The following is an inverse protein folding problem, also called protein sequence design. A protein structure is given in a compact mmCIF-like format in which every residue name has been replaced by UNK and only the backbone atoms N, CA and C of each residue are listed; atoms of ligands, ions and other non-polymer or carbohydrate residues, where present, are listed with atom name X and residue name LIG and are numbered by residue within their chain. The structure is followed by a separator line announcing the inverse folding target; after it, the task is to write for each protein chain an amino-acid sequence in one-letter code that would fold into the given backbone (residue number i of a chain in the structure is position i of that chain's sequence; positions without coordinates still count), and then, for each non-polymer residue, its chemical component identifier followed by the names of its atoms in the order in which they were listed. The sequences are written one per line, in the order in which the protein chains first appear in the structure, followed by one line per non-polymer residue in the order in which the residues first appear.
data_IF_048778551868
#
_entry.id   IF_048778551868
#
_cell.length_a   1.000
_cell.length_b   1.000
_cell.length_c   1.000
_cell.angle_alpha   90.00
_cell.angle_beta   90.00
_cell.angle_gamma   90.00
#
_symmetry.space_group_name_H-M   'P 1'
#
loop_
_entity.id
_entity.type
_entity.pdbx_description
1 polymer ?
#
# COMPACT_ATOMS: atom_id res chain seq x y z
N UNK A 1 -8.33 17.67 10.93
CA UNK A 1 -7.56 16.75 11.63
C UNK A 1 -6.52 16.07 11.10
N UNK A 2 -5.21 16.22 11.53
CA UNK A 2 -3.76 16.03 11.58
C UNK A 2 -4.16 14.59 11.11
N UNK A 3 -3.86 13.88 10.23
CA UNK A 3 -3.81 12.27 10.22
C UNK A 3 -2.61 12.29 10.03
N UNK A 4 -1.95 11.53 10.96
CA UNK A 4 -0.25 11.45 11.56
C UNK A 4 -0.01 10.51 10.64
N UNK A 5 1.05 11.03 9.36
CA UNK A 5 1.22 10.20 8.46
C UNK A 5 2.77 9.26 9.05
N UNK A 6 3.22 8.95 10.41
CA UNK A 6 3.52 8.13 10.76
C UNK A 6 3.18 6.97 10.88
N UNK A 7 2.50 5.75 10.18
CA UNK A 7 2.01 4.20 9.90
C UNK A 7 3.71 3.74 10.13
N UNK A 8 4.64 3.78 10.44
CA UNK A 8 5.78 3.39 10.27
C UNK A 8 6.91 3.96 11.54
N UNK A 9 6.12 4.07 12.55
CA UNK A 9 7.18 4.91 13.31
C UNK A 9 8.44 3.95 13.92
N UNK A 10 8.58 2.83 13.49
CA UNK A 10 9.54 1.59 13.41
C UNK A 10 11.01 1.59 13.40
N UNK A 11 11.53 2.60 14.48
CA UNK A 11 13.02 2.63 13.71
C UNK A 11 13.95 1.26 13.15
N UNK A 12 13.41 0.09 13.31
CA UNK A 12 14.18 -1.48 12.88
C UNK A 12 12.99 -2.24 13.03
N UNK A 13 13.39 -3.24 12.16
CA UNK A 13 12.64 -4.27 11.96
C UNK A 13 12.83 -5.21 13.55
N UNK A 14 13.71 -5.34 14.13
CA UNK A 14 13.90 -6.12 15.26
C UNK A 14 12.69 -5.54 16.45
N UNK A 15 12.59 -4.08 16.11
CA UNK A 15 11.85 -3.38 17.20
C UNK A 15 10.38 -3.83 16.32
N UNK A 16 10.22 -3.78 15.06
CA UNK A 16 8.65 -4.18 14.30
C UNK A 16 8.19 -5.81 15.03
N UNK A 17 9.00 -6.81 14.85
CA UNK A 17 9.19 -7.95 15.20
C UNK A 17 8.32 -8.24 16.28
N UNK A 18 8.91 -7.29 17.57
CA UNK A 18 8.25 -7.32 18.60
C UNK A 18 6.92 -7.06 18.85
N UNK A 19 6.54 -5.86 18.14
CA UNK A 19 5.14 -4.94 18.03
C UNK A 19 4.37 -5.76 17.54
N UNK A 20 3.17 -6.13 17.92
CA UNK A 20 2.63 -6.79 17.17
C UNK A 20 1.11 -5.50 16.86
N UNK A 21 0.85 -4.91 17.66
CA UNK A 21 0.03 -3.37 17.73
C UNK A 21 0.29 -2.76 16.18
N UNK A 22 1.77 -2.82 15.79
CA UNK A 22 1.78 -2.05 14.86
C UNK A 22 2.10 -2.91 13.71
N UNK A 23 2.23 -4.54 13.88
CA UNK A 23 1.90 -5.17 12.88
C UNK A 23 0.84 -4.85 12.43
N UNK A 24 -0.40 -5.20 13.39
CA UNK A 24 -2.01 -4.96 13.16
C UNK A 24 -1.66 -3.89 12.24
N UNK A 25 -1.53 -2.66 12.74
CA UNK A 25 -2.04 -1.31 11.86
C UNK A 25 -1.06 -1.66 10.56
N UNK A 26 -0.14 -1.76 10.49
CA UNK A 26 0.69 -2.35 8.69
C UNK A 26 -0.18 -2.73 8.08
N UNK A 27 -0.58 -3.95 8.72
CA UNK A 27 -1.36 -4.94 7.78
C UNK A 27 -3.00 -4.46 7.40
N UNK A 28 -3.61 -3.88 8.25
CA UNK A 28 -4.63 -3.12 7.92
C UNK A 28 -4.62 -1.65 7.17
N UNK A 29 -3.24 -1.13 7.07
CA UNK A 29 -3.41 0.14 5.95
C UNK A 29 -2.67 -0.74 4.82
N UNK A 30 -2.05 -1.56 4.73
CA UNK A 30 -1.76 -2.33 3.02
C UNK A 30 -3.36 -3.25 2.77
N UNK A 31 -3.92 -3.36 3.68
CA UNK A 31 -5.62 -4.12 3.27
C UNK A 31 -5.57 -2.87 2.70
N UNK A 32 -6.19 -2.01 2.97
CA UNK A 32 -7.08 -0.43 2.86
C UNK A 32 -6.29 0.03 1.46
N UNK A 33 -5.13 -0.08 1.32
CA UNK A 33 -3.87 0.13 -0.01
C UNK A 33 -4.83 -0.70 -1.52
N UNK A 34 -4.68 -1.83 -1.03
CA UNK A 34 -4.75 -3.17 -1.65
C UNK A 34 -6.51 -2.79 -2.12
N UNK A 35 -7.44 -2.86 -1.20
CA UNK A 35 -8.77 -2.60 -1.63
C UNK A 35 -9.28 -1.05 -2.33
N UNK A 36 -8.58 0.07 -2.12
CA UNK A 36 -8.44 0.83 -3.00
C UNK A 36 -8.19 0.93 -4.30
N UNK A 37 -6.84 0.01 -4.63
CA UNK A 37 -6.76 -0.20 -5.97
C UNK A 37 -7.25 -0.76 -6.93
N UNK A 38 -8.28 -1.55 -5.80
CA UNK A 38 -9.05 -2.47 -6.72
C UNK A 38 -10.36 -1.74 -7.62
N UNK A 39 -10.59 -0.21 -6.75
CA UNK A 39 -11.32 0.25 -7.15
C UNK A 39 -11.20 1.40 -8.59
N UNK A 40 -9.36 1.41 -8.91
CA UNK A 40 -8.87 2.07 -10.38
C UNK A 40 -9.96 1.72 -11.39
N UNK A 41 -9.71 2.48 -12.25
CA UNK A 41 -10.86 2.19 -13.53
C UNK A 41 -9.05 0.73 -14.45
N UNK A 42 -9.78 -0.24 -14.79
CA UNK A 42 -8.54 -1.26 -15.80
C UNK A 42 -7.75 -0.26 -16.98
N UNK A 43 -8.83 0.41 -17.50
CA UNK A 43 -7.92 1.17 -18.46
C UNK A 43 -7.05 2.38 -18.08
N UNK A 44 -7.14 3.16 -16.78
CA UNK A 44 -6.45 3.77 -16.05
C UNK A 44 -5.20 3.10 -15.78
N UNK A 45 -5.10 1.74 -15.00
CA UNK A 45 -4.18 0.98 -14.77
C UNK A 45 -2.70 0.37 -15.67
N UNK A 46 -4.00 0.34 -16.70
CA UNK A 46 -2.96 -0.29 -18.27
C UNK A 46 -1.94 0.92 -18.76
N UNK A 47 -2.84 2.41 -18.46
CA UNK A 47 -1.86 3.58 -18.87
C UNK A 47 -0.40 3.53 -17.85
N UNK A 48 -0.53 3.20 -16.60
CA UNK A 48 0.38 3.21 -15.70
C UNK A 48 0.65 2.23 -15.71
N UNK A 49 1.71 1.04 -16.35
CA UNK A 49 2.00 -0.44 -15.71
C UNK A 49 3.00 -0.23 -14.61
N UNK A 50 3.90 1.33 -14.51
CA UNK A 50 5.43 1.28 -13.85
C UNK A 50 4.54 0.85 -12.43
N UNK A 51 3.06 1.53 -12.05
CA UNK A 51 3.00 1.04 -10.59
C UNK A 51 1.94 -0.23 -10.21
N UNK A 52 3.07 -0.58 -8.96
CA UNK A 52 2.54 -2.49 -9.22
C UNK A 52 0.99 -2.60 -8.53
N UNK A 53 0.12 -2.31 -9.33
CA UNK A 53 -1.45 -2.67 -9.21
C UNK A 53 -1.45 -3.93 -8.70
N UNK A 54 -1.35 -4.87 -9.22
CA UNK A 54 -1.64 -6.11 -9.54
C UNK A 54 -1.37 -6.94 -7.85
N UNK A 55 0.02 -6.91 -7.88
CA UNK A 55 0.57 -6.68 -6.27
C UNK A 55 -0.30 -6.21 -5.06
N UNK A 56 -0.80 -4.81 -5.64
CA UNK A 56 -1.50 -4.10 -3.94
C UNK A 56 -2.82 -4.53 -3.67
N UNK A 57 -3.35 -5.06 -4.70
CA UNK A 57 -4.52 -5.75 -4.81
C UNK A 57 -4.43 -7.07 -4.43
N UNK A 58 -3.60 -8.21 -5.01
CA UNK A 58 -3.40 -8.97 -4.16
C UNK A 58 -2.71 -9.39 -2.96
N UNK A 59 -1.79 -8.48 -2.73
CA UNK A 59 -1.63 -7.78 -1.09
C UNK A 59 -2.43 -8.10 -0.13
N UNK A 60 -3.81 -7.32 -0.45
CA UNK A 60 -4.86 -7.50 0.50
C UNK A 60 -5.49 -8.73 0.48
N UNK A 61 -5.77 -9.44 -0.55
CA UNK A 61 -5.89 -10.34 -0.98
C UNK A 61 -5.25 -11.60 0.45
N UNK A 62 -4.26 -11.60 0.52
CA UNK A 62 -3.24 -12.35 1.10
C UNK A 62 -3.21 -12.04 2.59
N UNK A 63 -3.44 -10.95 2.57
CA UNK A 63 -3.36 -10.23 4.69
C UNK A 63 -4.44 -10.66 5.08
N UNK A 64 -5.77 -10.61 4.20
CA UNK A 64 -7.14 -10.48 4.59
C UNK A 64 -7.17 -12.22 5.20
N UNK A 65 -7.02 -12.93 4.01
CA UNK A 65 -6.91 -14.61 4.02
C UNK A 65 -6.07 -15.61 4.85
N UNK A 66 -4.71 -15.17 4.77
CA UNK A 66 -3.66 -15.82 5.29
C UNK A 66 -2.30 -14.65 6.11
N UNK A 67 -3.35 -14.07 7.43
CA UNK A 67 -2.76 -12.79 8.23
C UNK A 67 -1.74 -13.96 9.20
N UNK A 68 -2.04 -14.87 9.31
CA UNK A 68 -1.49 -15.61 10.51
C UNK A 68 -0.13 -16.40 10.24
N UNK A 69 -0.04 -16.74 8.64
CA UNK A 69 1.84 -16.97 7.97
C UNK A 69 2.38 -15.55 7.65
N UNK A 70 1.95 -14.48 7.80
CA UNK A 70 2.41 -13.20 7.11
C UNK A 70 3.96 -13.25 7.77
N UNK A 71 5.31 -13.37 6.73
CA UNK A 71 6.23 -13.17 6.65
C UNK A 71 6.92 -11.64 7.34
N UNK A 72 6.97 -11.37 8.36
CA UNK A 72 7.19 -9.87 9.17
C UNK A 72 8.43 -9.32 8.96
N UNK A 73 9.04 -9.85 8.38
CA UNK A 73 10.67 -9.31 7.31
C UNK A 73 9.58 -8.18 6.20
N UNK A 74 8.84 -9.25 5.36
CA UNK A 74 8.60 -9.06 4.06
C UNK A 74 7.25 -8.02 4.07
N UNK A 75 6.49 -8.01 5.29
CA UNK A 75 5.70 -6.99 5.79
C UNK A 75 6.45 -5.51 6.47
N UNK A 76 7.33 -5.63 6.67
CA UNK A 76 8.22 -4.28 7.10
C UNK A 76 8.91 -3.41 6.16
N UNK A 77 9.45 -4.76 5.17
CA UNK A 77 10.05 -4.00 4.12
C UNK A 77 8.87 -3.61 3.34
N UNK A 78 7.77 -3.92 2.70
CA UNK A 78 7.02 -3.61 1.64
C UNK A 78 5.90 -1.89 2.65
N UNK A 79 6.15 -2.13 3.75
CA UNK A 79 5.32 -0.60 4.42
C UNK A 79 6.75 0.21 4.65
N UNK A 80 7.94 0.11 4.57
CA UNK A 80 8.68 1.17 4.75
C UNK A 80 9.65 1.30 3.47
N UNK A 81 9.15 0.52 2.53
CA UNK A 81 10.60 0.57 1.17
C UNK A 81 9.43 0.65 0.02
N UNK A 82 8.67 -0.25 0.15
CA UNK A 82 8.15 -0.68 -1.07
C UNK A 82 6.99 0.36 -1.10
N UNK A 83 6.28 0.65 -0.31
CA UNK A 83 5.05 1.54 -0.01
C UNK A 83 5.79 2.89 -0.15
N UNK A 84 6.96 3.88 0.53
CA UNK A 84 7.40 4.44 0.49
C UNK A 84 7.93 5.15 -1.18
N UNK A 85 8.17 4.60 -1.78
CA UNK A 85 8.54 4.41 -3.32
C UNK A 85 7.42 4.59 -4.22
N UNK A 86 6.36 3.64 -3.64
CA UNK A 86 4.74 4.40 -4.38
C UNK A 86 4.66 5.32 -4.00
N UNK A 87 4.69 6.03 -2.73
CA UNK A 87 4.46 7.65 -2.17
C UNK A 87 4.51 8.48 -3.19
N UNK A 88 5.74 8.45 -3.49
CA UNK A 88 6.78 9.33 -4.18
C UNK A 88 6.69 9.20 -5.95
N UNK A 89 5.95 8.39 -6.32
CA UNK A 89 5.49 8.17 -7.63
C UNK A 89 3.65 8.69 -7.86
N UNK A 90 3.33 9.23 -6.60
CA UNK A 90 1.82 9.00 -6.43
C UNK A 90 1.54 10.47 -7.06
N UNK A 91 2.57 11.67 -7.06
CA UNK A 91 1.86 12.92 -7.28
C UNK A 91 1.72 13.26 -8.76
N UNK A 92 2.57 12.15 -9.74
CA UNK A 92 2.51 12.41 -11.58
C UNK A 92 1.32 11.48 -11.72
N UNK A 93 1.00 10.30 -11.13
CA UNK A 93 -0.38 9.60 -11.56
C UNK A 93 -1.39 10.41 -10.95
N UNK A 94 -1.03 11.23 -10.01
CA UNK A 94 -2.68 12.08 -9.73
C UNK A 94 -2.91 12.98 -10.57
N UNK A 95 -1.51 13.92 -10.83
CA UNK A 95 -1.90 14.80 -11.82
C UNK A 95 -2.12 14.44 -13.15
N UNK A 96 -2.10 12.96 -13.31
CA UNK A 96 -2.51 12.14 -15.07
C UNK A 96 -4.02 12.04 -14.68
N UNK A 97 -4.43 11.63 -13.79
CA UNK A 97 -5.87 11.26 -13.05
C UNK A 97 -6.71 12.73 -13.38
N UNK A 98 -6.26 13.42 -12.74
CA UNK A 98 -6.79 15.16 -13.44
C UNK A 98 -7.17 15.69 -14.04
N UNK A 99 -5.62 15.44 -15.43
CA UNK A 99 -5.88 15.91 -16.30
C UNK A 99 -6.80 15.26 -17.83
N UNK A 100 -7.34 13.94 -17.36
CA UNK A 100 -8.47 12.62 -18.38
C UNK A 100 -9.88 13.39 -17.61
N UNK A 101 -10.34 13.53 -19.47
CA UNK A 101 -11.79 13.95 -19.47
C UNK A 101 -12.19 12.79 -18.48
N UNK A 102 -12.81 12.67 -17.35
CA UNK A 102 -14.16 11.63 -16.87
C UNK A 102 -14.80 11.55 -18.18
N UNK A 103 -14.42 10.21 -18.64
CA UNK A 103 -15.43 9.21 -20.08
C UNK A 103 -16.93 9.60 -18.83
N UNK A 104 -17.50 9.86 -19.41
CA UNK A 104 -19.10 9.87 -19.42
C UNK A 104 -19.79 8.70 -19.40
#
# INVERSE_FOLDING_TARGET
MPRKRDFVGVASLAAFETDERNQYAVMRALEIIGEATKRIPEAFRRRHPHIPWRRMAGLRDILIHQYEGVNLRALYITATVEAAGLVESLPAVIAAAQAEPVDD
#
